data_IF_120426521871
#
_entry.id   IF_120426521871
#
_cell.length_a   1.000
_cell.length_b   1.000
_cell.length_c   1.000
_cell.angle_alpha   90.00
_cell.angle_beta   90.00
_cell.angle_gamma   90.00
#
_symmetry.space_group_name_H-M   'P 1'
#
loop_
_entity.id
_entity.type
_entity.pdbx_description
1 polymer ?
#
# COMPACT_ATOMS: atom_id res chain seq x y z
N UNK A 1 40.71 1.74 22.23
CA UNK A 1 39.34 1.13 22.74
C UNK A 1 38.81 2.22 22.45
N UNK A 2 38.86 3.63 21.93
CA UNK A 2 37.78 4.38 21.67
C UNK A 2 36.46 4.09 20.71
N UNK A 3 37.31 3.80 19.29
CA UNK A 3 36.31 2.75 18.71
C UNK A 3 35.36 2.40 18.68
N UNK A 4 35.61 0.77 19.45
CA UNK A 4 34.47 0.19 19.75
C UNK A 4 33.62 0.56 20.42
N UNK A 5 33.67 1.81 21.41
CA UNK A 5 32.79 2.40 22.26
C UNK A 5 32.10 3.20 21.42
N UNK A 6 32.44 4.09 20.26
CA UNK A 6 31.80 4.39 19.71
C UNK A 6 31.10 3.48 18.69
N UNK A 7 31.58 2.49 18.21
CA UNK A 7 30.32 1.54 17.67
C UNK A 7 29.47 1.30 18.23
N UNK A 8 29.46 1.11 19.53
CA UNK A 8 28.46 0.43 20.31
C UNK A 8 27.44 1.69 20.36
N UNK A 9 27.93 3.01 20.79
CA UNK A 9 26.87 4.03 20.82
C UNK A 9 25.62 4.39 20.00
N UNK A 10 26.81 4.09 18.40
CA UNK A 10 25.75 4.25 17.22
C UNK A 10 24.98 3.36 17.03
N UNK A 11 25.14 1.55 17.23
CA UNK A 11 24.57 0.67 17.29
C UNK A 11 23.12 1.23 18.37
N UNK A 12 23.32 1.35 19.10
CA UNK A 12 22.06 1.77 20.31
C UNK A 12 21.10 2.81 19.72
N UNK A 13 21.85 3.79 19.44
CA UNK A 13 21.01 4.96 18.66
C UNK A 13 19.82 4.97 17.10
N UNK A 14 20.92 3.69 16.49
CA UNK A 14 19.93 2.63 15.42
C UNK A 14 19.06 2.38 16.01
N UNK A 15 19.16 1.38 16.81
CA UNK A 15 17.95 0.40 17.18
C UNK A 15 17.14 1.26 18.38
N UNK A 16 17.11 2.27 18.52
CA UNK A 16 16.24 2.95 19.56
C UNK A 16 14.76 3.44 18.19
N UNK A 17 15.31 3.56 16.80
CA UNK A 17 14.41 4.19 15.73
C UNK A 17 12.71 3.35 15.60
N UNK A 18 12.03 3.41 16.37
CA UNK A 18 10.86 2.36 16.27
C UNK A 18 10.39 3.11 15.14
N UNK A 19 9.38 2.76 14.68
CA UNK A 19 8.39 3.16 13.49
C UNK A 19 7.65 3.98 14.37
N UNK A 20 7.30 5.10 14.21
CA UNK A 20 6.71 6.15 15.10
C UNK A 20 5.19 6.01 14.46
N UNK A 21 4.29 6.22 15.04
CA UNK A 21 2.70 6.13 14.31
C UNK A 21 2.58 7.55 13.99
N UNK A 22 2.03 6.88 12.83
CA UNK A 22 1.17 8.18 11.51
C UNK A 22 0.14 8.93 12.00
N UNK A 23 -0.08 10.17 12.95
CA UNK A 23 -0.87 10.73 12.93
C UNK A 23 -1.60 12.15 12.44
N UNK A 24 -2.44 11.94 11.96
CA UNK A 24 -3.09 12.75 11.05
C UNK A 24 -4.84 13.29 11.04
N UNK A 25 -5.28 13.61 9.60
CA UNK A 25 -6.42 13.57 9.89
C UNK A 25 -6.86 12.70 8.58
N UNK A 26 -8.22 12.04 8.83
CA UNK A 26 -8.87 11.76 7.88
C UNK A 26 -9.14 11.96 6.82
N UNK A 27 -8.63 12.40 5.46
CA UNK A 27 -9.08 13.06 4.41
C UNK A 27 -10.02 12.33 3.40
N UNK A 28 -9.71 11.20 2.97
CA UNK A 28 -10.30 10.29 2.32
C UNK A 28 -10.75 8.93 2.37
N UNK A 29 -11.46 8.60 2.08
CA UNK A 29 -11.98 6.80 2.17
C UNK A 29 -12.13 6.56 0.48
N UNK A 30 -11.51 5.14 0.31
CA UNK A 30 -11.89 4.97 -0.73
C UNK A 30 -12.12 3.47 -0.21
N UNK A 31 -13.30 2.80 -0.77
CA UNK A 31 -14.07 1.22 -1.00
C UNK A 31 -13.55 0.40 -2.84
N UNK A 32 -12.79 -0.32 -2.79
CA UNK A 32 -13.04 -0.98 -3.69
C UNK A 32 -13.49 -2.74 -3.85
N UNK A 33 -14.36 -2.12 -4.56
CA UNK A 33 -15.51 -3.34 -4.52
C UNK A 33 -14.63 -4.12 -5.25
N UNK A 34 -14.69 -6.09 -4.57
CA UNK A 34 -13.94 -7.00 -5.45
C UNK A 34 -14.89 -7.69 -6.48
N UNK A 35 -13.99 -7.43 -7.45
CA UNK A 35 -14.30 -7.78 -8.74
C UNK A 35 -13.43 -9.09 -9.47
N UNK A 36 -13.71 -9.58 -10.63
CA UNK A 36 -13.00 -10.41 -11.12
C UNK A 36 -12.03 -9.57 -12.06
N UNK A 37 -11.02 -9.85 -11.79
CA UNK A 37 -9.86 -9.04 -12.53
C UNK A 37 -10.14 -9.47 -14.52
N UNK A 38 -10.58 -8.27 -15.13
CA UNK A 38 -10.61 -8.61 -16.18
C UNK A 38 -9.65 -7.72 -17.31
N UNK A 39 -8.44 -6.91 -16.39
CA UNK A 39 -7.67 -5.82 -17.02
C UNK A 39 -6.72 -6.65 -17.20
N UNK A 40 -6.83 -7.49 -18.32
CA UNK A 40 -5.39 -7.39 -19.09
C UNK A 40 -5.57 -6.55 -19.95
N UNK A 41 -4.52 -5.62 -20.66
CA UNK A 41 -4.82 -4.57 -21.82
C UNK A 41 -4.65 -5.64 -22.69
N UNK A 42 -6.18 -5.02 -23.72
CA UNK A 42 -6.20 -5.95 -25.19
C UNK A 42 -5.14 -4.88 -25.48
N UNK A 43 -4.50 -5.91 -26.23
CA UNK A 43 -3.42 -5.54 -27.19
C UNK A 43 -4.21 -6.00 -28.32
N UNK A 44 -4.25 -4.80 -29.41
CA UNK A 44 -4.60 -5.14 -30.72
C UNK A 44 -3.15 -4.90 -31.43
N UNK A 45 -3.20 -6.37 -32.08
CA UNK A 45 -1.73 -6.10 -32.97
C UNK A 45 -2.19 -6.20 -34.30
N UNK A 46 -1.43 -5.07 -35.14
CA UNK A 46 -1.45 -4.51 -36.59
C UNK A 46 -0.25 -5.02 -37.28
N UNK A 47 0.04 -6.21 -37.63
CA UNK A 47 1.06 -6.33 -38.42
C UNK A 47 0.61 -6.44 -39.94
N UNK A 48 1.43 -6.15 -41.20
CA UNK A 48 1.45 -6.64 -42.67
C UNK A 48 1.74 -7.83 -43.35
N UNK A 49 2.49 -8.73 -42.17
CA UNK A 49 2.81 -9.85 -41.97
C UNK A 49 2.14 -11.01 -41.27
N UNK A 50 2.24 -11.96 -41.47
CA UNK A 50 2.23 -13.48 -40.56
C UNK A 50 2.45 -13.38 -39.58
N UNK A 51 2.41 -13.18 -37.94
CA UNK A 51 3.08 -13.13 -37.28
C UNK A 51 2.42 -14.77 -36.38
N UNK A 52 2.93 -15.71 -35.91
CA UNK A 52 2.22 -16.88 -35.43
C UNK A 52 1.73 -15.97 -33.88
N UNK A 53 0.52 -15.81 -33.26
CA UNK A 53 0.66 -15.53 -31.90
C UNK A 53 -0.41 -16.48 -31.40
N UNK A 54 0.33 -16.85 -30.06
CA UNK A 54 -0.28 -17.71 -29.50
C UNK A 54 -0.78 -16.74 -28.41
N UNK A 55 -2.30 -16.79 -28.21
CA UNK A 55 -3.13 -15.83 -27.56
C UNK A 55 -2.86 -16.35 -26.09
N UNK A 56 -2.56 -15.22 -24.82
CA UNK A 56 -2.23 -15.41 -24.10
C UNK A 56 -3.61 -15.82 -23.12
N UNK A 57 -3.76 -16.75 -22.65
CA UNK A 57 -4.30 -17.43 -21.41
C UNK A 57 -4.76 -16.73 -20.73
N UNK A 58 -5.28 -15.44 -20.38
CA UNK A 58 -5.89 -14.92 -18.93
C UNK A 58 -7.10 -15.54 -18.54
N UNK A 59 -6.62 -16.39 -17.24
CA UNK A 59 -7.86 -16.88 -16.42
C UNK A 59 -8.11 -16.00 -15.67
N UNK A 60 -9.28 -15.10 -15.26
CA UNK A 60 -9.39 -14.30 -14.90
C UNK A 60 -9.50 -14.48 -12.76
N UNK A 61 -9.23 -13.92 -12.38
CA UNK A 61 -8.95 -13.81 -10.80
C UNK A 61 -9.84 -13.19 -9.83
N UNK A 62 -10.45 -13.73 -8.96
CA UNK A 62 -11.34 -12.78 -8.23
C UNK A 62 -9.86 -11.91 -7.44
N UNK A 63 -10.56 -10.42 -7.24
CA UNK A 63 -9.29 -9.55 -6.52
C UNK A 63 -11.30 -9.67 -5.27
N UNK A 64 -10.02 -9.72 -4.08
CA UNK A 64 -11.06 -9.22 -2.82
C UNK A 64 -11.21 -7.69 -3.02
N UNK A 65 -12.37 -7.60 -1.92
CA UNK A 65 -11.95 -5.59 -1.90
C UNK A 65 -11.48 -5.21 -0.97
N UNK A 66 -11.20 -3.92 -1.20
CA UNK A 66 -9.93 -3.23 -0.59
C UNK A 66 -10.61 -2.33 -0.12
N UNK A 67 -10.46 -1.39 1.33
CA UNK A 67 -10.62 -0.84 2.23
C UNK A 67 -9.80 0.38 2.76
N UNK A 68 -9.52 1.60 2.04
CA UNK A 68 -8.52 2.54 1.96
C UNK A 68 -8.41 3.73 2.84
N UNK A 69 -7.83 4.25 3.14
CA UNK A 69 -7.66 5.04 4.29
C UNK A 69 -6.76 6.03 3.81
N UNK A 70 -7.01 7.41 3.34
CA UNK A 70 -5.93 8.63 2.76
C UNK A 70 -5.89 9.47 3.93
N UNK A 71 -4.44 9.36 4.89
CA UNK A 71 -4.54 10.42 6.24
C UNK A 71 -3.13 11.32 5.92
N UNK A 72 -3.84 12.59 6.10
CA UNK A 72 -2.86 13.65 5.94
C UNK A 72 -2.50 14.18 7.66
N UNK A 73 -1.04 14.97 7.14
CA UNK A 73 -0.24 16.14 8.81
C UNK A 73 -0.19 16.77 7.41
N UNK A 74 0.80 17.35 8.33
CA UNK A 74 1.50 18.91 7.61
C UNK A 74 2.48 18.51 6.53
N UNK A 75 2.85 17.19 6.32
CA UNK A 75 4.06 16.96 5.68
C UNK A 75 3.69 15.64 4.59
N UNK A 76 2.75 15.31 4.67
CA UNK A 76 2.45 14.43 3.44
C UNK A 76 0.81 13.46 3.82
N UNK A 77 0.78 13.13 2.78
CA UNK A 77 -0.52 12.29 2.80
C UNK A 77 -0.27 10.89 2.56
N UNK A 78 -0.33 9.87 3.65
CA UNK A 78 -0.06 8.27 3.43
C UNK A 78 -1.47 7.39 3.15
N UNK A 79 -1.11 6.04 2.76
CA UNK A 79 -2.34 5.45 2.24
C UNK A 79 -2.27 3.98 2.96
N UNK A 80 -3.18 4.17 4.12
CA UNK A 80 -3.35 2.58 4.80
C UNK A 80 -4.66 1.84 4.21
N UNK A 81 -4.49 0.99 3.87
CA UNK A 81 -4.96 -0.71 3.75
C UNK A 81 -5.67 -0.52 5.29
N UNK A 82 -7.16 -1.16 5.52
CA UNK A 82 -7.98 -1.14 6.43
C UNK A 82 -8.89 -2.24 6.72
N UNK A 83 -9.39 -2.86 7.81
CA UNK A 83 -10.60 -3.94 7.51
C UNK A 83 -12.05 -3.01 7.34
N UNK A 84 -12.69 -3.79 7.07
CA UNK A 84 -13.89 -3.21 7.04
C UNK A 84 -14.92 -2.96 8.35
N UNK A 85 -14.53 -3.07 9.35
CA UNK A 85 -15.24 -2.54 10.32
C UNK A 85 -14.43 -1.32 10.84
N UNK A 86 -13.35 -1.14 10.89
CA UNK A 86 -12.64 0.06 10.83
C UNK A 86 -12.90 0.81 10.21
N UNK A 87 -13.07 0.36 8.59
CA UNK A 87 -13.31 1.29 7.48
C UNK A 87 -14.99 2.37 7.98
N UNK A 88 -15.77 1.64 8.17
CA UNK A 88 -17.29 1.92 8.50
C UNK A 88 -17.08 2.67 10.00
N UNK A 89 -16.44 2.62 11.25
CA UNK A 89 -16.28 3.18 12.34
C UNK A 89 -15.60 4.60 12.16
N UNK A 90 -14.84 5.27 11.38
CA UNK A 90 -14.44 6.18 11.26
C UNK A 90 -14.84 7.32 10.47
N UNK A 91 -15.02 8.32 10.42
CA UNK A 91 -15.46 9.55 9.58
C UNK A 91 -14.24 10.55 8.95
N UNK A 92 -14.40 10.85 7.68
CA UNK A 92 -13.64 11.90 7.11
C UNK A 92 -13.68 13.05 7.90
N UNK A 93 -12.45 13.77 8.12
CA UNK A 93 -12.48 14.60 9.00
C UNK A 93 -11.83 14.55 10.34
N UNK A 94 -12.06 13.22 10.78
CA UNK A 94 -11.39 12.66 12.21
C UNK A 94 -9.79 12.79 12.51
N UNK A 95 -9.14 12.69 13.39
CA UNK A 95 -8.07 12.74 13.40
C UNK A 95 -7.84 11.39 14.34
N UNK A 96 -7.00 10.85 13.62
CA UNK A 96 -6.35 9.57 13.89
C UNK A 96 -5.09 9.06 13.88
N UNK A 97 -4.87 8.32 14.53
CA UNK A 97 -3.37 7.27 14.57
C UNK A 97 -3.39 6.38 13.89
N UNK A 98 -2.84 6.31 13.17
CA UNK A 98 -2.56 4.80 11.70
C UNK A 98 -1.23 4.21 12.52
N UNK A 99 -0.72 2.97 12.85
CA UNK A 99 0.30 1.96 12.88
C UNK A 99 0.87 2.17 11.79
N UNK A 100 2.35 2.13 11.30
CA UNK A 100 3.03 2.13 9.76
C UNK A 100 3.16 0.75 10.12
N UNK A 101 2.96 -0.11 9.93
CA UNK A 101 2.75 -1.62 9.42
C UNK A 101 2.98 -1.05 7.99
N UNK A 102 4.11 -1.41 7.74
CA UNK A 102 4.44 -1.37 6.09
C UNK A 102 4.58 -3.05 5.91
N UNK A 103 3.06 -2.70 5.33
CA UNK A 103 2.78 -4.10 4.67
C UNK A 103 3.90 -4.61 3.72
N UNK A 104 4.79 -5.33 3.54
CA UNK A 104 5.69 -5.56 2.71
C UNK A 104 4.73 -6.43 1.58
N UNK A 105 4.90 -5.67 0.72
CA UNK A 105 4.63 -5.60 -0.93
C UNK A 105 5.47 -6.64 -1.29
N UNK A 106 5.53 -8.20 -1.07
CA UNK A 106 6.35 -8.50 -1.58
C UNK A 106 5.09 -9.72 -2.17
N UNK A 107 4.66 -8.96 -3.31
CA UNK A 107 3.91 -10.07 -4.16
C UNK A 107 5.06 -10.79 -5.40
#
# INVERSE_FOLDING_TARGET
MNKILLTFILLAALSGCKPKPFKGFLVCKEYIQGHMDNDSVKSIQEAYMYVPVVPRIHTPKYIPSEWIFYVANKDCVLRFNVDSLTYIKHRVGERIVMNNKKINLNK
#
